data_IF_011553850190
#
_entry.id   IF_011553850190
#
_cell.length_a   1.000
_cell.length_b   1.000
_cell.length_c   1.000
_cell.angle_alpha   90.00
_cell.angle_beta   90.00
_cell.angle_gamma   90.00
#
_symmetry.space_group_name_H-M   'P 1'
#
loop_
_entity.id
_entity.type
_entity.pdbx_description
1 polymer ?
#
# COMPACT_ATOMS: atom_id res chain seq x y z
N UNK A 1 -9.21 -1.42 16.41
CA UNK A 1 -7.72 -2.34 15.56
C UNK A 1 -7.11 -1.01 15.47
N UNK A 2 -7.62 0.01 14.87
CA UNK A 2 -6.69 1.16 14.82
C UNK A 2 -6.01 1.70 16.08
N UNK A 3 -6.17 1.85 17.55
CA UNK A 3 -5.94 2.02 18.39
C UNK A 3 -5.29 0.84 19.04
N UNK A 4 -5.84 -0.33 18.57
CA UNK A 4 -4.63 -1.18 19.05
C UNK A 4 -3.73 -1.39 18.44
N UNK A 5 -2.86 -1.37 17.35
CA UNK A 5 -2.18 -0.93 16.47
C UNK A 5 -1.13 0.75 16.82
N UNK A 6 -1.83 1.61 17.18
CA UNK A 6 -1.67 2.94 17.83
C UNK A 6 -0.81 2.42 19.29
N UNK A 7 -1.24 2.01 20.23
CA UNK A 7 -1.06 1.44 21.12
C UNK A 7 -0.28 0.25 21.29
N UNK A 8 0.21 -0.55 20.35
CA UNK A 8 1.05 -1.79 20.23
C UNK A 8 2.40 -1.03 20.06
N UNK A 9 2.50 0.31 19.07
CA UNK A 9 3.24 0.99 18.66
C UNK A 9 4.28 2.03 19.94
N UNK A 10 3.61 2.12 20.86
CA UNK A 10 3.66 2.45 22.17
C UNK A 10 4.85 1.79 23.15
N UNK A 11 4.36 0.60 22.77
CA UNK A 11 4.91 -0.69 24.10
C UNK A 11 6.28 -1.22 23.46
N UNK A 12 6.40 -1.26 22.20
CA UNK A 12 8.21 -1.60 22.39
C UNK A 12 9.22 -0.71 22.18
N UNK A 13 9.29 0.28 23.10
CA UNK A 13 10.20 1.06 23.58
C UNK A 13 10.78 0.80 25.30
N UNK A 14 10.52 -0.43 25.73
CA UNK A 14 10.90 -1.13 26.71
C UNK A 14 12.10 -1.77 26.86
N UNK A 15 12.82 -2.10 26.07
CA UNK A 15 13.95 -3.29 25.93
C UNK A 15 15.24 -2.74 25.51
N UNK A 16 15.88 -1.59 25.89
CA UNK A 16 17.19 -1.10 26.18
C UNK A 16 17.43 -0.12 27.35
N UNK A 17 18.26 -0.98 28.63
CA UNK A 17 19.33 -0.68 28.83
C UNK A 17 19.61 0.35 30.17
N UNK A 18 19.31 0.41 31.52
CA UNK A 18 20.10 1.26 32.22
C UNK A 18 20.17 2.93 32.39
N UNK A 19 19.79 3.42 32.54
CA UNK A 19 19.54 4.51 33.48
C UNK A 19 18.42 4.93 33.44
N UNK A 20 17.73 5.21 34.67
CA UNK A 20 16.30 5.81 35.36
C UNK A 20 16.34 7.18 35.01
N UNK A 21 15.65 7.85 34.54
CA UNK A 21 15.06 9.04 34.46
C UNK A 21 13.70 8.99 34.96
N UNK A 22 12.90 9.60 35.56
CA UNK A 22 11.58 9.73 36.33
C UNK A 22 10.90 9.70 35.39
N UNK A 23 9.56 8.98 35.40
CA UNK A 23 8.21 8.66 35.39
C UNK A 23 7.86 10.07 35.33
N UNK A 24 6.84 10.73 33.91
CA UNK A 24 6.34 10.94 33.23
C UNK A 24 6.60 11.88 32.38
N UNK A 25 6.92 10.58 31.53
CA UNK A 25 7.39 11.62 29.71
C UNK A 25 5.88 10.81 29.22
N UNK A 26 5.04 10.90 28.97
CA UNK A 26 3.85 9.56 28.37
C UNK A 26 4.40 10.30 26.40
N UNK A 27 5.69 10.05 26.26
CA UNK A 27 5.85 10.32 24.82
C UNK A 27 5.19 11.00 23.36
N UNK A 28 5.45 12.11 22.95
CA UNK A 28 5.72 12.25 21.84
C UNK A 28 6.22 11.33 21.09
N UNK A 29 5.05 10.50 20.29
CA UNK A 29 5.95 9.94 19.41
C UNK A 29 6.46 10.25 18.76
N UNK A 30 8.30 9.33 18.16
CA UNK A 30 9.23 9.86 17.58
C UNK A 30 8.88 10.36 16.41
N UNK A 31 9.26 11.12 15.18
CA UNK A 31 9.11 11.74 14.63
C UNK A 31 8.80 10.65 12.86
N UNK A 32 9.80 9.62 13.66
CA UNK A 32 9.65 8.53 12.17
C UNK A 32 8.26 7.66 12.66
N UNK A 33 7.47 7.63 14.58
CA UNK A 33 6.67 6.50 14.21
C UNK A 33 4.99 7.71 14.03
N UNK A 34 5.76 9.56 13.89
CA UNK A 34 4.35 10.15 13.81
C UNK A 34 3.83 9.52 12.14
N UNK A 35 5.02 9.71 11.44
CA UNK A 35 4.90 9.63 9.63
C UNK A 35 4.53 8.39 9.73
N UNK A 36 4.82 7.29 10.10
CA UNK A 36 4.16 5.94 9.93
C UNK A 36 3.23 6.02 9.85
N UNK A 37 2.63 6.28 11.32
CA UNK A 37 1.00 6.32 11.56
C UNK A 37 0.33 6.79 10.38
N UNK A 38 0.58 8.11 10.27
CA UNK A 38 0.45 8.99 8.64
C UNK A 38 0.19 8.38 7.16
N UNK A 39 0.83 7.24 7.39
CA UNK A 39 1.27 6.43 5.91
C UNK A 39 0.50 5.13 6.12
N UNK A 40 -0.83 4.69 7.25
CA UNK A 40 -0.93 3.74 7.67
C UNK A 40 -2.08 3.50 6.42
N UNK A 41 -3.04 4.02 5.89
CA UNK A 41 -3.62 4.46 5.53
C UNK A 41 -3.54 4.20 3.49
N UNK A 42 -2.82 4.53 3.48
CA UNK A 42 -1.83 4.28 1.84
C UNK A 42 -1.33 2.73 2.35
N UNK A 43 -0.67 2.59 3.07
CA UNK A 43 0.20 1.00 3.48
C UNK A 43 -0.89 0.27 3.08
N UNK A 44 -2.59 0.37 3.94
CA UNK A 44 -3.77 -0.77 4.09
C UNK A 44 -4.23 -0.79 2.58
N UNK A 45 -3.74 0.47 2.15
CA UNK A 45 -4.65 0.44 0.11
C UNK A 45 -3.76 -0.96 -0.54
N UNK A 46 -2.29 -0.13 -0.61
CA UNK A 46 -1.26 -1.07 -1.35
C UNK A 46 -1.33 -2.78 -0.77
N UNK A 47 -1.71 -3.26 0.35
CA UNK A 47 -1.74 -4.39 0.72
C UNK A 47 -2.66 -4.92 0.70
N UNK A 48 -3.69 -4.46 0.54
CA UNK A 48 -5.29 -4.77 -0.05
C UNK A 48 -5.24 -5.25 -1.31
N UNK A 49 -4.53 -4.38 -2.39
CA UNK A 49 -3.95 -4.35 -3.91
C UNK A 49 -3.29 -5.95 -4.13
N UNK A 50 -2.59 -6.17 -3.41
CA UNK A 50 -1.66 -7.47 -3.47
C UNK A 50 -2.30 -8.43 -2.55
N UNK A 51 -2.93 -8.74 -1.51
CA UNK A 51 -3.65 -10.03 -1.02
C UNK A 51 -5.28 -10.05 -1.40
N UNK A 52 -5.60 -9.18 -1.71
CA UNK A 52 -7.38 -9.34 -2.28
C UNK A 52 -8.39 -9.06 -0.93
N UNK A 53 -7.83 -9.31 0.46
CA UNK A 53 -8.38 -9.39 1.27
C UNK A 53 -8.02 -8.26 2.75
N UNK A 54 -8.88 -8.11 3.00
CA UNK A 54 -8.95 -6.79 4.40
C UNK A 54 -8.01 -7.21 5.44
N UNK A 55 -8.72 -8.90 5.89
CA UNK A 55 -7.88 -9.36 7.17
C UNK A 55 -6.43 -9.47 6.67
N UNK A 56 -5.93 -9.92 5.35
CA UNK A 56 -4.42 -10.25 5.42
C UNK A 56 -3.85 -9.34 4.81
N UNK A 57 -4.67 -8.25 4.57
CA UNK A 57 -4.11 -6.62 4.26
C UNK A 57 -3.24 -6.26 5.76
N UNK A 58 -4.21 -6.23 6.49
CA UNK A 58 -3.83 -5.65 7.79
C UNK A 58 -2.94 -6.73 8.58
N UNK A 59 -2.74 -7.83 8.61
CA UNK A 59 -1.14 -8.91 9.26
C UNK A 59 -0.51 -8.33 8.22
N UNK A 60 -0.41 -8.32 6.94
CA UNK A 60 0.55 -7.50 6.12
C UNK A 60 1.17 -6.05 6.55
N UNK A 61 0.44 -5.23 6.84
CA UNK A 61 1.07 -4.07 7.02
C UNK A 61 1.57 -4.11 8.74
N UNK A 62 0.24 -4.86 9.23
CA UNK A 62 1.34 -4.89 10.78
C UNK A 62 2.94 -5.54 10.89
N UNK A 63 2.76 -6.36 10.28
CA UNK A 63 4.43 -6.88 10.02
C UNK A 63 5.38 -6.59 9.19
N UNK A 64 4.93 -5.18 8.03
CA UNK A 64 5.56 -4.65 7.94
C UNK A 64 6.14 -3.19 8.64
N UNK A 65 4.66 -2.95 9.87
CA UNK A 65 5.35 -1.85 10.43
C UNK A 65 6.13 -2.51 12.18
N UNK A 66 5.76 -3.77 12.27
CA UNK A 66 6.93 -4.28 12.92
C UNK A 66 8.09 -4.36 12.58
N UNK A 67 8.69 -4.67 11.07
CA UNK A 67 9.96 -4.90 10.94
C UNK A 67 10.54 -3.34 10.49
N UNK A 68 9.77 -2.71 10.01
CA UNK A 68 10.35 -0.98 9.87
C UNK A 68 10.94 -0.60 11.33
N UNK A 69 9.86 -0.69 12.25
CA UNK A 69 10.14 -0.35 13.75
C UNK A 69 11.55 -0.69 14.16
N UNK A 70 11.57 -2.39 13.66
CA UNK A 70 13.41 -3.07 14.28
C UNK A 70 14.38 -2.09 13.53
N UNK A 71 14.01 -1.77 12.13
CA UNK A 71 14.92 -1.07 11.44
C UNK A 71 14.51 0.35 11.53
N UNK A 72 14.15 1.26 12.10
CA UNK A 72 14.18 2.63 11.97
C UNK A 72 15.37 3.30 12.57
N UNK A 73 17.00 2.56 12.62
CA UNK A 73 17.68 3.26 12.85
C UNK A 73 18.39 3.11 11.99
N UNK A 74 17.67 2.26 10.14
CA UNK A 74 18.68 1.82 9.39
C UNK A 74 17.98 2.73 8.40
N UNK A 75 17.11 3.39 8.93
CA UNK A 75 16.01 4.83 7.83
C UNK A 75 16.83 5.67 7.78
N UNK A 76 17.35 6.22 6.56
CA UNK A 76 18.33 7.72 5.97
C UNK A 76 17.20 8.71 6.21
N UNK A 77 17.19 9.48 6.98
CA UNK A 77 16.55 10.88 7.26
C UNK A 77 16.55 11.67 5.90
N UNK A 78 15.56 12.14 5.27
CA UNK A 78 15.61 13.00 3.68
C UNK A 78 14.96 11.74 2.79
N UNK A 79 15.02 10.33 2.93
CA UNK A 79 14.50 9.85 2.32
C UNK A 79 13.06 9.51 1.86
N UNK A 80 12.55 8.51 0.83
CA UNK A 80 10.62 8.65 1.15
C UNK A 80 10.71 7.64 2.04
N UNK A 81 10.10 7.82 3.27
CA UNK A 81 9.51 6.78 3.75
C UNK A 81 8.32 5.98 3.11
N UNK A 82 7.61 6.71 2.78
CA UNK A 82 6.69 5.81 2.10
C UNK A 82 7.15 4.43 0.99
N UNK A 83 7.80 4.91 -0.01
CA UNK A 83 8.70 3.84 -0.78
C UNK A 83 8.71 2.73 0.02
N UNK A 84 9.95 3.68 0.93
CA UNK A 84 10.70 2.21 1.83
C UNK A 84 9.79 1.20 2.77
N UNK A 85 8.71 1.57 3.08
CA UNK A 85 7.67 0.77 3.32
C UNK A 85 6.68 0.15 2.53
N UNK A 86 6.73 0.65 0.91
CA UNK A 86 6.06 0.02 0.42
C UNK A 86 6.74 -1.39 -0.32
N UNK A 87 8.68 -1.05 -0.37
CA UNK A 87 9.11 -2.07 -0.48
C UNK A 87 9.20 -3.62 0.65
N UNK A 88 9.19 -2.90 1.69
CA UNK A 88 8.92 -3.84 2.73
C UNK A 88 7.56 -4.52 3.18
N UNK A 89 6.27 -4.05 2.48
CA UNK A 89 4.79 -4.78 2.04
C UNK A 89 5.24 -5.80 1.42
N UNK A 90 5.79 -5.13 0.05
CA UNK A 90 5.85 -6.02 -1.41
C UNK A 90 7.13 -7.51 -0.84
N UNK A 91 7.80 -7.38 -0.21
CA UNK A 91 8.96 -8.46 0.23
C UNK A 91 8.65 -9.06 1.04
N UNK A 92 7.97 -8.66 1.98
CA UNK A 92 6.82 -9.25 2.73
C UNK A 92 6.18 -10.58 2.05
N UNK A 93 5.07 -9.68 1.12
CA UNK A 93 4.09 -10.19 0.41
C UNK A 93 4.35 -11.34 -0.62
N UNK A 94 5.78 -11.95 -0.99
CA UNK A 94 6.53 -12.22 -1.99
C UNK A 94 6.90 -13.35 -1.01
N UNK A 95 7.64 -13.33 -0.06
CA UNK A 95 8.48 -14.51 0.77
C UNK A 95 7.67 -15.00 1.66
N UNK A 96 6.31 -14.99 1.58
CA UNK A 96 5.10 -15.56 1.98
C UNK A 96 4.31 -16.39 1.70
N UNK A 97 3.86 -15.66 0.04
CA UNK A 97 3.89 -16.72 -1.02
C UNK A 97 4.66 -17.94 -1.68
N UNK A 98 5.89 -17.43 -1.59
CA UNK A 98 7.00 -18.43 -1.63
C UNK A 98 7.26 -19.52 -0.76
N UNK A 99 7.10 -19.46 0.88
CA UNK A 99 6.60 -19.87 2.05
C UNK A 99 5.62 -21.24 2.28
N UNK A 100 4.95 -20.11 1.34
CA UNK A 100 3.30 -21.48 1.14
C UNK A 100 3.41 -22.31 -0.17
N UNK A 101 4.55 -22.13 -0.91
CA UNK A 101 4.93 -22.68 -2.17
C UNK A 101 3.72 -21.98 -3.57
N UNK A 102 3.53 -20.77 -3.70
CA UNK A 102 2.69 -20.47 -4.14
C UNK A 102 3.42 -19.40 -5.63
N UNK A 103 3.13 -19.65 -7.07
CA UNK A 103 3.72 -18.45 -7.75
C UNK A 103 3.49 -17.65 -7.37
N UNK A 104 4.41 -16.50 -7.32
CA UNK A 104 4.44 -14.98 -7.11
C UNK A 104 3.13 -14.14 -8.28
N UNK A 105 3.86 -15.41 -9.59
CA UNK A 105 3.17 -14.81 -10.88
C UNK A 105 1.83 -14.89 -10.93
N UNK A 106 1.26 -15.52 -10.05
CA UNK A 106 -0.08 -16.30 -10.17
C UNK A 106 -1.36 -15.11 -9.12
N UNK A 107 -2.17 -15.18 -10.46
CA UNK A 107 -3.53 -14.44 -9.95
C UNK A 107 -4.18 -14.77 -8.36
N UNK A 108 -4.18 -13.99 -7.69
CA UNK A 108 -5.48 -14.42 -6.77
C UNK A 108 -6.38 -13.28 -6.23
N UNK A 109 -7.98 -14.54 -6.41
CA UNK A 109 -8.99 -13.86 -6.32
C UNK A 109 -9.15 -12.34 -5.79
N UNK A 110 -9.56 -11.13 -5.78
CA UNK A 110 -9.70 -10.11 -5.28
C UNK A 110 -10.93 -10.20 -4.51
N UNK A 111 -11.09 -10.35 -3.06
CA UNK A 111 -12.51 -10.27 -2.78
C UNK A 111 -12.88 -8.90 -2.72
N UNK A 112 -13.86 -8.91 -3.44
CA UNK A 112 -14.84 -7.97 -3.99
C UNK A 112 -14.79 -7.12 -2.49
N UNK A 113 -14.45 -5.53 -2.77
CA UNK A 113 -14.46 -4.71 -2.21
C UNK A 113 -15.52 -4.07 -1.34
N UNK A 114 -15.53 -4.31 -0.19
CA UNK A 114 -17.37 -3.70 0.09
C UNK A 114 -17.31 -2.16 -0.23
N UNK A 115 -18.32 -2.12 -0.80
CA UNK A 115 -18.74 -0.36 -1.00
C UNK A 115 -19.02 0.08 0.36
N UNK A 116 -18.44 1.35 0.90
CA UNK A 116 -18.25 1.71 1.90
C UNK A 116 -20.01 2.72 1.23
N UNK A 117 -21.24 2.16 2.23
CA UNK A 117 -21.80 2.88 1.73
C UNK A 117 -22.68 4.12 2.74
N UNK A 118 -22.16 5.48 1.81
CA UNK A 118 -22.54 6.36 2.63
C UNK A 118 -22.82 7.50 1.37
N UNK A 119 -23.67 7.41 0.85
CA UNK A 119 -23.70 7.92 -0.74
C UNK A 119 -25.49 8.87 -0.43
N UNK A 120 -25.62 9.78 0.04
CA UNK A 120 -26.50 10.77 0.00
C UNK A 120 -26.68 11.88 -1.62
N UNK A 121 -27.20 11.62 -2.30
CA UNK A 121 -27.61 12.18 -3.10
C UNK A 121 -27.47 11.66 -4.76
N UNK A 122 -27.85 12.28 -5.91
CA UNK A 122 -27.52 11.01 -7.12
C UNK A 122 -26.56 11.29 -7.82
N UNK A 123 -25.56 12.50 -7.48
CA UNK A 123 -24.41 12.60 -7.81
C UNK A 123 -23.60 11.84 -7.25
N UNK A 124 -23.53 12.14 -5.48
CA UNK A 124 -22.46 11.04 -5.47
C UNK A 124 -22.49 9.30 -5.36
N UNK A 125 -23.93 9.07 -5.64
CA UNK A 125 -24.60 7.48 -6.06
C UNK A 125 -23.54 7.16 -7.15
N UNK A 126 -23.59 8.23 -8.29
CA UNK A 126 -22.92 7.96 -9.90
C UNK A 126 -21.57 7.81 -9.53
N UNK A 127 -20.79 8.99 -8.97
CA UNK A 127 -19.65 8.71 -8.31
C UNK A 127 -19.10 7.54 -7.84
N UNK A 128 -20.14 7.16 -7.22
CA UNK A 128 -19.25 5.82 -6.12
C UNK A 128 -20.07 4.69 -6.81
N UNK A 129 -20.75 4.41 -7.91
CA UNK A 129 -20.75 3.31 -8.46
C UNK A 129 -19.67 3.56 -10.15
N UNK A 130 -19.14 4.72 -10.30
CA UNK A 130 -17.71 4.97 -11.16
C UNK A 130 -16.42 4.16 -10.20
N UNK A 131 -16.72 4.99 -8.92
CA UNK A 131 -15.50 4.18 -8.48
C UNK A 131 -15.14 2.92 -8.04
N UNK A 132 -16.37 2.34 -8.02
CA UNK A 132 -16.63 0.83 -7.49
C UNK A 132 -16.32 -0.24 -8.81
N UNK A 133 -16.94 0.56 -10.06
CA UNK A 133 -16.27 -0.15 -11.23
C UNK A 133 -14.69 0.08 -11.57
N UNK A 134 -13.97 1.06 -11.24
CA UNK A 134 -12.75 1.31 -11.46
C UNK A 134 -11.72 0.38 -10.60
N UNK A 135 -12.25 0.38 -9.41
CA UNK A 135 -11.80 -0.54 -8.28
C UNK A 135 -11.85 -1.88 -8.74
N UNK A 136 -13.21 -2.76 -9.32
CA UNK A 136 -13.33 -4.15 -9.48
C UNK A 136 -12.75 -4.27 -11.03
N UNK A 137 -12.19 -3.03 -12.45
CA UNK A 137 -11.54 -3.12 -13.01
C UNK A 137 -9.63 -3.22 -12.68
N UNK A 138 -9.76 -2.89 -11.80
CA UNK A 138 -8.25 -2.67 -11.44
C UNK A 138 -7.78 -3.98 -10.44
N UNK A 139 -9.13 -4.60 -9.84
CA UNK A 139 -8.98 -5.96 -8.84
C UNK A 139 -8.97 -7.29 -10.10
N UNK A 140 -9.43 -7.47 -11.44
CA UNK A 140 -8.71 -8.37 -12.50
C UNK A 140 -7.53 -8.06 -13.53
N UNK A 141 -6.81 -6.47 -12.82
CA UNK A 141 -5.42 -6.83 -13.64
C UNK A 141 -4.75 -7.76 -13.06
N UNK A 142 -3.55 -8.18 -14.06
CA UNK A 142 -2.21 -9.31 -13.57
C UNK A 142 -1.69 -8.45 -12.39
N UNK A 143 -1.29 -8.87 -11.58
CA UNK A 143 -0.49 -8.63 -10.31
C UNK A 143 0.16 -7.66 -10.27
N UNK A 144 1.15 -7.92 -11.55
CA UNK A 144 2.32 -7.35 -11.96
C UNK A 144 1.86 -5.96 -12.49
N UNK A 145 0.82 -5.69 -13.17
CA UNK A 145 0.12 -4.28 -13.60
C UNK A 145 -0.82 -3.42 -12.19
N UNK A 146 -1.35 -4.06 -11.71
CA UNK A 146 -1.61 -4.19 -10.66
C UNK A 146 -0.82 -3.20 -9.58
N UNK A 147 -0.01 -3.47 -9.19
CA UNK A 147 1.47 -3.11 -8.14
C UNK A 147 1.80 -1.66 -8.82
N UNK A 148 1.59 -1.67 -10.42
CA UNK A 148 2.15 -0.66 -11.20
C UNK A 148 1.09 0.69 -11.16
N UNK A 149 0.43 0.20 -11.11
CA UNK A 149 -0.91 1.05 -11.42
C UNK A 149 -1.61 1.98 -9.80
N UNK A 150 -1.18 0.86 -8.55
CA UNK A 150 -1.67 1.50 -7.48
C UNK A 150 -0.66 2.09 -6.79
N UNK A 151 0.93 1.86 -7.25
CA UNK A 151 2.05 2.60 -6.91
C UNK A 151 2.27 3.95 -7.37
N UNK A 152 2.12 3.56 -8.84
CA UNK A 152 2.34 5.65 -9.50
C UNK A 152 1.03 6.06 -9.48
N UNK A 153 -0.23 5.48 -10.17
CA UNK A 153 -1.52 6.63 -10.24
C UNK A 153 -2.41 6.83 -8.84
N UNK A 154 -2.23 5.39 -8.35
CA UNK A 154 -3.18 6.16 -6.59
C UNK A 154 -1.74 6.58 -5.29
N UNK A 155 -0.73 5.99 -5.50
CA UNK A 155 -0.01 5.93 -4.49
C UNK A 155 1.61 7.31 -4.73
N UNK A 156 1.06 7.87 -5.90
CA UNK A 156 1.83 8.71 -6.36
C UNK A 156 2.80 9.02 -6.42
N UNK A 157 3.91 7.37 -6.28
CA UNK A 157 4.92 7.53 -6.76
C UNK A 157 5.79 7.99 -7.91
N UNK A 158 6.86 8.34 -8.44
CA UNK A 158 7.84 8.38 -9.13
C UNK A 158 7.78 7.06 -9.89
N UNK A 159 8.32 6.97 -11.60
CA UNK A 159 8.40 5.65 -12.33
C UNK A 159 9.42 5.03 -11.25
N UNK A 160 10.85 6.11 -11.26
CA UNK A 160 12.26 5.68 -10.62
C UNK A 160 11.82 5.17 -8.71
N UNK A 161 10.82 5.56 -7.96
CA UNK A 161 10.28 5.08 -6.92
C UNK A 161 9.99 3.34 -6.80
N UNK A 162 9.57 4.05 -7.74
CA UNK A 162 8.31 2.57 -8.60
C UNK A 162 9.14 1.52 -8.55
N UNK A 163 10.07 1.28 -9.47
CA UNK A 163 10.93 0.57 -9.93
C UNK A 163 11.84 -0.12 -8.40
N UNK A 164 12.05 1.02 -7.77
CA UNK A 164 12.69 0.06 -6.67
C UNK A 164 12.23 -0.22 -5.68
N UNK A 165 10.83 -0.13 -5.55
CA UNK A 165 10.11 -1.22 -5.16
C UNK A 165 9.97 -2.19 -5.52
N UNK A 166 9.68 -2.18 -6.48
CA UNK A 166 9.68 -3.49 -7.34
C UNK A 166 10.58 -4.46 -7.75
N UNK A 167 11.83 -3.92 -7.50
CA UNK A 167 12.32 -4.02 -7.72
C UNK A 167 12.72 -4.75 -9.33
N UNK A 168 12.42 -3.75 -10.43
CA UNK A 168 12.54 -3.90 -11.59
C UNK A 168 13.41 -2.52 -12.38
N UNK A 169 13.86 -2.95 -13.65
CA UNK A 169 14.51 -1.36 -14.25
C UNK A 169 12.93 -0.71 -14.72
N UNK A 170 13.30 0.69 -14.80
CA UNK A 170 12.10 1.51 -15.11
C UNK A 170 11.55 1.54 -16.36
N UNK A 171 12.12 1.11 -17.22
CA UNK A 171 11.66 0.65 -18.58
C UNK A 171 10.61 -0.40 -18.22
N UNK A 172 10.58 -1.34 -17.40
CA UNK A 172 9.37 -2.65 -17.11
C UNK A 172 8.11 -1.70 -16.20
N UNK A 173 9.04 -1.26 -15.81
CA UNK A 173 7.76 0.06 -14.88
C UNK A 173 7.07 0.58 -16.05
N UNK A 174 7.15 1.19 -17.06
CA UNK A 174 6.60 2.50 -17.90
C UNK A 174 6.10 1.29 -18.69
N UNK A 175 6.59 0.19 -19.33
CA UNK A 175 5.79 -0.83 -20.06
C UNK A 175 4.51 -1.63 -18.99
N UNK A 176 4.25 -2.03 -17.95
CA UNK A 176 3.82 -2.42 -17.10
C UNK A 176 2.56 -1.67 -16.90
N UNK A 177 2.79 0.22 -16.79
CA UNK A 177 1.66 1.11 -17.13
C UNK A 177 0.97 1.18 -18.00
N UNK A 178 1.79 1.62 -19.05
CA UNK A 178 0.90 1.58 -20.49
C UNK A 178 0.02 0.07 -20.61
N UNK A 179 0.41 -0.33 -20.24
CA UNK A 179 -0.30 -2.18 -20.44
C UNK A 179 -1.40 -2.08 -19.54
N UNK A 180 -1.51 -1.95 -18.49
CA UNK A 180 -2.37 -1.74 -17.28
C UNK A 180 -3.37 -0.54 -17.40
N UNK A 181 -2.78 0.35 -18.43
CA UNK A 181 -3.88 1.67 -18.74
C UNK A 181 -4.63 0.91 -19.95
N UNK A 182 -4.47 0.57 -21.07
CA UNK A 182 -4.80 0.07 -21.89
C UNK A 182 -5.69 -1.29 -21.34
N UNK A 183 -5.61 -2.43 -20.64
CA UNK A 183 -6.56 -3.30 -19.96
C UNK A 183 -7.62 -2.04 -19.04
N UNK A 184 -7.37 -1.18 -18.45
CA UNK A 184 -8.43 -0.47 -17.84
C UNK A 184 -9.54 0.56 -18.76
N UNK A 185 -8.58 1.02 -19.55
CA UNK A 185 -9.26 1.61 -20.84
C UNK A 185 -10.53 0.68 -21.49
N UNK A 186 -9.61 -0.61 -21.70
CA UNK A 186 -10.93 -1.49 -22.58
C UNK A 186 -12.06 -2.00 -21.33
N UNK A 187 -11.55 -2.13 -20.48
CA UNK A 187 -12.66 -3.00 -19.00
C UNK A 187 -13.25 -1.83 -18.83
N UNK A 188 -13.49 -0.35 -18.63
CA UNK A 188 -14.10 0.53 -18.43
C UNK A 188 -15.08 0.94 -19.36
N UNK A 189 -14.91 1.03 -21.05
CA UNK A 189 -15.33 1.34 -22.12
C UNK A 189 -14.63 2.53 -22.56
N UNK A 190 -13.66 2.75 -22.30
CA UNK A 190 -12.58 4.62 -22.39
C UNK A 190 -11.63 4.32 -23.27
N UNK A 191 -10.71 5.54 -23.85
CA UNK A 191 -10.14 5.12 -23.96
C UNK A 191 -8.55 5.67 -23.21
N UNK A 192 -7.21 5.33 -23.49
CA UNK A 192 -6.26 5.48 -22.24
C UNK A 192 -5.70 6.99 -22.13
N UNK A 193 -6.38 7.49 -23.50
CA UNK A 193 -5.73 8.97 -23.74
C UNK A 193 -7.12 9.93 -22.89
N UNK A 194 -7.80 9.41 -22.26
CA UNK A 194 -9.11 9.70 -21.83
C UNK A 194 -9.31 9.74 -19.99
N UNK A 195 -8.55 8.53 -19.70
CA UNK A 195 -8.35 8.02 -18.49
C UNK A 195 -7.26 9.33 -17.66
N UNK A 196 -6.29 10.02 -19.00
CA UNK A 196 -5.21 10.92 -18.59
C UNK A 196 -5.39 12.07 -17.48
N UNK A 197 -6.54 12.55 -18.13
CA UNK A 197 -7.59 13.68 -17.71
C UNK A 197 -6.38 15.19 -18.52
N UNK A 198 -6.85 15.84 -19.52
CA UNK A 198 -5.98 16.71 -20.10
C UNK A 198 -5.41 17.39 -18.89
N UNK A 199 -3.95 17.40 -18.84
CA UNK A 199 -3.06 17.81 -18.36
C UNK A 199 -1.51 18.48 -18.94
#
# INVERSE_FOLDING_TARGET
>A
MLDEMANRLHMVKGVASAAHPSRLDASVPSPFATELIALLPRLRRFARSLTGSADRADDLVQAACERALRAADRFEPGTRLDAWLFRIIRNLWIDGLRAHGQDPSRHLPIEAAEAVPNADGPARIEATLTLAKVRAAIAELPEQHREVIVLVCIEGLSYRDTAEVLDVPIGTVMSRLARARAKLAEALGTTPDQMLGDR
#
